data_IF_851339421694
#
_entry.id   IF_851339421694
#
_cell.length_a   1.000
_cell.length_b   1.000
_cell.length_c   1.000
_cell.angle_alpha   90.00
_cell.angle_beta   90.00
_cell.angle_gamma   90.00
#
_symmetry.space_group_name_H-M   'P 1'
#
loop_
_entity.id
_entity.type
_entity.pdbx_description
1 polymer ?
#
# COMPACT_ATOMS: atom_id res chain seq x y z
N UNK A 1 14.72 62.71 -18.81
CA UNK A 1 13.40 61.60 -19.40
C UNK A 1 14.50 60.43 -18.86
N UNK A 2 13.72 59.51 -17.45
CA UNK A 2 13.93 58.24 -17.21
C UNK A 2 13.40 58.10 -15.98
N UNK A 3 12.43 56.94 -16.05
CA UNK A 3 11.64 56.37 -15.22
C UNK A 3 10.96 56.03 -15.84
N UNK A 4 10.52 54.84 -16.26
CA UNK A 4 8.85 54.54 -16.78
C UNK A 4 9.42 52.76 -16.19
N UNK A 5 9.91 51.97 -15.70
CA UNK A 5 11.02 50.59 -16.00
C UNK A 5 10.81 50.26 -14.54
N UNK A 6 9.89 50.13 -13.79
CA UNK A 6 9.75 49.47 -12.17
C UNK A 6 9.50 47.59 -12.74
N UNK A 7 10.45 47.11 -12.09
CA UNK A 7 10.12 45.64 -12.12
C UNK A 7 9.19 45.11 -11.05
N UNK A 8 8.26 44.83 -11.70
CA UNK A 8 7.24 43.86 -10.53
C UNK A 8 7.99 43.20 -9.41
N UNK A 9 7.60 43.68 -7.98
CA UNK A 9 8.04 43.10 -7.17
C UNK A 9 7.71 41.41 -7.51
N UNK A 10 9.01 40.53 -6.25
CA UNK A 10 9.04 38.87 -6.70
C UNK A 10 7.92 38.26 -5.97
N UNK A 11 7.42 37.38 -6.00
CA UNK A 11 6.32 36.72 -5.55
C UNK A 11 6.52 36.46 -3.93
N UNK A 12 6.00 36.25 -3.05
CA UNK A 12 5.99 35.59 -1.96
C UNK A 12 6.59 33.86 -1.60
N UNK A 13 7.88 33.92 -0.92
CA UNK A 13 8.22 32.56 -1.18
C UNK A 13 7.21 32.13 0.08
N UNK A 14 6.84 30.55 -1.01
CA UNK A 14 6.08 29.80 -0.59
C UNK A 14 6.35 29.09 1.11
N UNK A 15 5.08 29.01 1.84
CA UNK A 15 5.37 28.61 2.89
C UNK A 15 5.78 26.95 3.11
N UNK A 16 7.08 26.71 4.07
CA UNK A 16 7.00 25.68 4.62
C UNK A 16 6.09 24.77 4.78
N UNK A 17 6.42 23.11 4.68
CA UNK A 17 5.21 21.90 4.98
C UNK A 17 5.13 21.93 6.36
N UNK A 18 3.98 21.99 7.22
CA UNK A 18 3.93 21.99 8.40
C UNK A 18 4.50 20.82 9.02
N UNK A 19 5.37 20.08 9.82
CA UNK A 19 5.61 18.67 10.48
C UNK A 19 4.31 17.78 10.39
N UNK A 20 4.56 17.02 10.27
CA UNK A 20 2.99 15.83 10.72
C UNK A 20 3.05 15.64 12.27
N UNK A 21 1.89 15.57 12.76
CA UNK A 21 2.09 15.26 14.48
C UNK A 21 2.53 13.74 14.39
N UNK A 22 3.37 13.70 14.92
CA UNK A 22 4.24 12.69 15.86
C UNK A 22 2.72 11.66 16.09
N UNK A 23 1.90 11.89 16.63
CA UNK A 23 0.97 11.23 16.68
C UNK A 23 0.51 9.93 15.81
N UNK A 24 0.07 11.27 14.94
CA UNK A 24 -0.48 10.80 13.22
C UNK A 24 0.46 9.87 12.90
N UNK A 25 1.62 10.13 12.79
CA UNK A 25 2.92 9.08 12.22
C UNK A 25 2.69 7.94 12.58
N UNK A 26 2.96 7.73 13.97
CA UNK A 26 2.92 6.15 15.24
C UNK A 26 1.71 5.67 14.81
N UNK A 27 0.92 5.93 14.22
CA UNK A 27 -0.40 5.45 14.17
C UNK A 27 -0.36 5.22 12.55
N UNK A 28 0.33 5.77 11.94
CA UNK A 28 0.28 5.38 10.35
C UNK A 28 1.50 4.03 10.28
N UNK A 29 2.23 4.25 10.56
CA UNK A 29 3.65 2.96 10.89
C UNK A 29 3.39 1.72 11.50
N UNK A 30 2.25 1.81 12.37
CA UNK A 30 1.82 0.57 13.31
C UNK A 30 0.77 0.17 12.28
N UNK A 31 -0.39 0.80 11.17
CA UNK A 31 -1.55 0.59 10.47
C UNK A 31 -0.51 -0.49 9.10
N UNK A 32 0.47 0.43 8.44
CA UNK A 32 0.89 -0.34 7.43
C UNK A 32 2.03 -1.45 7.74
N UNK A 33 2.73 -1.52 9.55
CA UNK A 33 2.72 -2.93 9.62
C UNK A 33 2.18 -4.08 9.77
N UNK A 34 0.96 -3.26 10.38
CA UNK A 34 0.18 -4.33 10.33
C UNK A 34 -0.13 -5.33 8.55
N UNK A 35 -0.32 -4.44 7.76
CA UNK A 35 -0.78 -4.34 6.46
C UNK A 35 0.80 -5.30 5.80
N UNK A 36 1.86 -4.96 6.12
CA UNK A 36 3.07 -6.11 5.74
C UNK A 36 3.02 -6.91 6.02
N UNK A 37 2.10 -7.28 7.09
CA UNK A 37 2.21 -8.31 8.06
C UNK A 37 1.41 -9.25 7.58
N UNK A 38 0.49 -8.60 7.01
CA UNK A 38 -1.09 -9.51 6.38
C UNK A 38 -0.34 -9.96 4.90
N UNK A 39 0.31 -9.15 4.22
CA UNK A 39 0.61 -9.68 2.70
C UNK A 39 1.25 -11.12 2.88
N UNK A 40 2.26 -10.97 4.16
CA UNK A 40 3.22 -12.02 4.09
C UNK A 40 2.26 -13.33 4.45
N UNK A 41 1.71 -13.14 5.10
CA UNK A 41 0.14 -14.05 6.09
C UNK A 41 -0.29 -14.76 4.59
N UNK A 42 -1.01 -14.07 3.85
CA UNK A 42 -1.91 -14.67 2.69
C UNK A 42 -0.78 -15.93 1.77
N UNK A 43 0.52 -15.26 1.53
CA UNK A 43 1.44 -15.94 0.69
C UNK A 43 1.58 -17.45 1.28
N UNK A 44 2.13 -17.21 3.10
CA UNK A 44 2.09 -18.69 3.30
C UNK A 44 0.99 -19.83 3.75
N UNK A 45 -0.19 -19.03 4.04
CA UNK A 45 -1.35 -19.39 4.15
C UNK A 45 -1.27 -20.24 2.63
N UNK A 46 -1.91 -19.83 1.24
CA UNK A 46 -2.25 -20.63 0.32
C UNK A 46 -1.10 -21.19 0.11
N UNK A 47 0.20 -21.49 0.27
CA UNK A 47 1.50 -22.33 -0.41
C UNK A 47 1.28 -23.50 0.81
N UNK A 48 0.46 -23.10 2.28
CA UNK A 48 1.30 -24.35 3.10
C UNK A 48 0.27 -25.57 2.77
N UNK A 49 0.83 -26.60 3.28
CA UNK A 49 0.67 -28.11 2.85
C UNK A 49 -0.96 -27.53 3.46
N UNK A 50 -1.40 -27.17 4.29
CA UNK A 50 -3.19 -27.27 4.98
C UNK A 50 -3.88 -26.12 3.75
N UNK A 51 -3.70 -25.29 3.40
CA UNK A 51 -3.87 -24.44 2.36
C UNK A 51 -4.69 -24.96 0.72
N UNK A 52 -3.31 -25.77 0.90
CA UNK A 52 -3.48 -26.51 -0.64
C UNK A 52 -4.41 -27.54 -0.78
N UNK A 53 -4.33 -28.59 0.15
CA UNK A 53 -5.81 -29.16 0.86
C UNK A 53 -6.82 -28.09 0.84
N UNK A 54 -6.79 -27.65 1.38
CA UNK A 54 -7.95 -26.68 1.30
C UNK A 54 -8.62 -26.39 -0.24
N UNK A 55 -7.78 -25.74 -0.62
CA UNK A 55 -7.99 -25.81 -2.58
C UNK A 55 -8.44 -27.26 -3.02
N UNK A 56 -7.75 -27.94 -2.89
CA UNK A 56 -7.97 -29.45 -3.29
C UNK A 56 -9.70 -29.44 -3.45
N UNK A 57 -10.20 -29.29 -1.50
CA UNK A 57 -11.29 -29.76 -1.43
C UNK A 57 -12.47 -28.56 -2.10
N UNK A 58 -12.16 -27.51 -2.72
CA UNK A 58 -12.86 -26.87 -3.38
C UNK A 58 -12.85 -26.71 -4.76
N UNK A 59 -11.66 -27.87 -5.42
CA UNK A 59 -12.17 -27.91 -7.05
C UNK A 59 -12.88 -28.98 -7.73
N UNK A 60 -13.89 -28.56 -8.27
CA UNK A 60 -15.14 -29.34 -8.72
C UNK A 60 -14.42 -30.41 -9.04
N UNK A 61 -14.91 -32.06 -8.68
CA UNK A 61 -14.37 -33.35 -9.35
C UNK A 61 -14.62 -33.50 -10.71
N UNK A 62 -13.99 -33.08 -11.51
CA UNK A 62 -14.12 -33.26 -12.83
C UNK A 62 -13.78 -34.54 -13.35
N UNK A 63 -14.32 -34.97 -14.53
CA UNK A 63 -14.33 -36.88 -14.56
C UNK A 63 -12.82 -36.60 -15.28
N UNK A 64 -12.44 -37.53 -14.15
CA UNK A 64 -10.64 -38.69 -14.75
C UNK A 64 -10.75 -38.77 -15.92
N UNK A 65 -9.59 -38.91 -16.60
CA UNK A 65 -9.46 -39.49 -17.79
C UNK A 65 -9.73 -40.88 -17.94
N UNK A 66 -9.62 -41.93 -16.74
CA UNK A 66 -9.86 -43.19 -16.23
C UNK A 66 -11.11 -43.71 -15.85
N UNK A 67 -11.93 -42.87 -15.51
CA UNK A 67 -12.87 -43.11 -15.55
C UNK A 67 -13.57 -43.60 -13.81
N UNK A 68 -12.97 -43.26 -12.95
CA UNK A 68 -13.01 -43.20 -11.39
C UNK A 68 -12.94 -42.00 -10.78
#
# INVERSE_FOLDING_TARGET
>A
MGGLFSAPSPPAPLSMPTPPDPEIEARKKRLEEIERRRRGRSGTIATSPRGLLGLSDNTPKRKSLLGE
#
